data_IF_874770572162
#
_entry.id   IF_874770572162
#
_cell.length_a   1.000
_cell.length_b   1.000
_cell.length_c   1.000
_cell.angle_alpha   90.00
_cell.angle_beta   90.00
_cell.angle_gamma   90.00
#
_symmetry.space_group_name_H-M   'P 1'
#
loop_
_entity.id
_entity.type
_entity.pdbx_description
1 polymer ?
#
# COMPACT_ATOMS: atom_id res chain seq x y z
N UNK A 1 -5.68 8.94 0.46
CA UNK A 1 -5.41 9.87 -0.71
C UNK A 1 -6.53 10.35 -1.62
N UNK A 2 -7.21 9.10 -2.03
CA UNK A 2 -7.77 8.59 -3.07
C UNK A 2 -9.14 9.77 -2.75
N UNK A 3 -10.09 9.10 -1.65
CA UNK A 3 -11.20 10.32 -0.93
C UNK A 3 -11.25 11.05 -0.98
N UNK A 4 -9.57 12.29 -0.69
CA UNK A 4 -9.34 13.33 -0.67
C UNK A 4 -9.28 13.97 -2.44
N UNK A 5 -8.88 13.07 -3.19
CA UNK A 5 -8.81 13.53 -4.94
C UNK A 5 -10.18 13.78 -5.08
N UNK A 6 -11.20 12.59 -4.74
CA UNK A 6 -12.98 13.29 -4.93
C UNK A 6 -13.39 14.25 -4.43
N UNK A 7 -13.16 14.47 -3.21
CA UNK A 7 -13.75 15.56 -2.12
C UNK A 7 -13.35 16.88 -3.07
N UNK A 8 -11.58 16.90 -3.58
CA UNK A 8 -11.39 18.37 -4.60
C UNK A 8 -12.57 18.14 -5.52
N UNK A 9 -12.90 17.32 -6.26
CA UNK A 9 -13.33 17.23 -7.39
C UNK A 9 -14.53 17.70 -7.17
N UNK A 10 -15.33 17.01 -6.04
CA UNK A 10 -16.83 17.30 -5.98
C UNK A 10 -17.32 18.85 -5.27
N UNK A 11 -16.25 19.30 -4.51
CA UNK A 11 -16.56 20.70 -4.23
C UNK A 11 -16.29 21.77 -5.11
N UNK A 12 -15.57 21.66 -5.72
CA UNK A 12 -15.04 22.93 -6.68
C UNK A 12 -15.86 23.10 -8.01
N UNK A 13 -17.15 24.10 -8.59
CA UNK A 13 -17.44 24.12 -9.60
C UNK A 13 -16.85 24.55 -11.34
N UNK A 14 -15.77 25.24 -10.72
CA UNK A 14 -14.68 24.80 -12.34
C UNK A 14 -14.05 24.09 -12.40
N UNK A 15 -14.52 23.10 -13.18
CA UNK A 15 -13.96 21.66 -13.70
C UNK A 15 -12.49 21.44 -14.21
N UNK A 16 -11.84 22.89 -14.48
CA UNK A 16 -10.15 22.72 -14.89
C UNK A 16 -9.40 23.41 -13.38
N UNK A 17 -10.23 24.01 -12.71
CA UNK A 17 -9.88 24.05 -10.67
C UNK A 17 -9.61 23.19 -10.09
N UNK A 18 -10.56 22.58 -10.19
CA UNK A 18 -10.75 21.06 -9.74
C UNK A 18 -9.93 20.48 -10.06
N UNK A 19 -9.32 20.07 -11.00
CA UNK A 19 -8.27 19.46 -12.12
C UNK A 19 -7.01 19.56 -11.60
N UNK A 20 -6.55 21.17 -11.33
CA UNK A 20 -5.22 21.54 -11.14
C UNK A 20 -5.00 21.24 -9.46
N UNK A 21 -6.39 21.60 -8.68
CA UNK A 21 -5.73 21.29 -7.29
C UNK A 21 -5.77 19.96 -7.18
N UNK A 22 -6.35 18.98 -7.74
CA UNK A 22 -5.82 17.51 -7.01
C UNK A 22 -4.52 17.24 -7.98
N UNK A 23 -4.43 17.76 -8.98
CA UNK A 23 -2.91 17.37 -9.36
C UNK A 23 -1.80 18.00 -8.41
N UNK A 24 -2.33 19.19 -7.94
CA UNK A 24 -1.47 19.30 -6.61
C UNK A 24 -1.35 18.64 -5.65
N UNK A 25 -2.19 18.37 -5.01
CA UNK A 25 -2.56 17.59 -3.98
C UNK A 25 -1.90 16.16 -4.23
N UNK A 26 -1.71 15.43 -5.40
CA UNK A 26 -0.79 14.52 -5.47
C UNK A 26 0.64 14.32 -5.59
N UNK A 27 0.69 15.54 -6.13
CA UNK A 27 2.44 15.74 -6.33
C UNK A 27 2.88 16.18 -5.02
N UNK A 28 2.06 17.23 -4.45
CA UNK A 28 2.40 17.19 -2.27
C UNK A 28 2.66 15.64 -2.42
N UNK A 29 1.54 14.96 -1.36
CA UNK A 29 1.60 13.48 -1.04
C UNK A 29 2.90 12.70 -1.99
N UNK A 30 3.25 12.68 -3.27
CA UNK A 30 4.59 11.93 -3.69
C UNK A 30 5.51 12.78 -3.24
N UNK A 31 5.63 13.93 -3.06
CA UNK A 31 7.15 14.29 -2.36
C UNK A 31 6.97 14.29 -0.90
N UNK A 32 6.03 13.90 -0.01
CA UNK A 32 5.52 14.30 1.22
C UNK A 32 6.31 12.31 1.36
N UNK A 33 5.94 11.21 0.43
CA UNK A 33 6.44 10.41 0.66
C UNK A 33 8.16 9.78 0.07
N UNK A 34 8.21 10.29 -0.78
CA UNK A 34 9.22 10.83 -1.41
C UNK A 34 10.14 10.93 0.13
N UNK A 35 10.15 11.65 0.69
CA UNK A 35 10.91 12.25 2.04
C UNK A 35 10.88 11.80 3.19
N UNK A 36 10.02 10.37 3.11
CA UNK A 36 9.68 9.79 4.32
C UNK A 36 8.82 10.11 5.11
N UNK A 37 7.74 11.43 5.18
CA UNK A 37 6.62 11.67 5.89
C UNK A 37 5.23 10.94 6.20
N UNK A 38 5.31 10.37 5.32
CA UNK A 38 4.18 9.17 5.41
C UNK A 38 4.25 8.51 6.20
N UNK A 39 3.17 8.22 7.56
CA UNK A 39 3.40 6.83 7.79
C UNK A 39 3.17 5.74 7.30
N UNK A 40 4.05 4.69 8.25
CA UNK A 40 4.08 3.69 7.64
C UNK A 40 2.84 2.55 7.37
N UNK A 41 2.14 2.81 8.39
CA UNK A 41 0.65 2.17 8.98
C UNK A 41 -0.39 2.41 7.67
N UNK A 42 -0.21 3.76 7.03
CA UNK A 42 -0.71 4.32 5.64
C UNK A 42 -0.33 3.62 4.47
N UNK A 43 0.79 3.19 4.60
CA UNK A 43 1.42 2.34 3.46
C UNK A 43 1.26 0.76 3.71
N UNK A 44 1.20 0.15 4.24
CA UNK A 44 0.57 -1.08 4.25
C UNK A 44 -0.34 -1.95 3.73
N UNK A 45 0.11 -2.90 2.71
CA UNK A 45 -0.31 -3.65 2.04
C UNK A 45 -0.94 -4.77 2.42
N UNK A 46 -2.43 -5.12 2.79
CA UNK A 46 -2.92 -5.81 3.42
C UNK A 46 -3.16 -7.16 1.99
N UNK A 47 -2.59 -8.55 1.98
CA UNK A 47 -2.90 -9.43 1.36
C UNK A 47 -3.50 -10.75 2.49
N UNK A 48 -4.50 -11.29 2.24
CA UNK A 48 -4.81 -12.71 2.37
C UNK A 48 -4.39 -14.32 1.73
N UNK A 49 -3.86 -14.78 2.61
CA UNK A 49 -3.12 -16.06 2.03
C UNK A 49 -4.22 -17.32 2.26
N UNK A 50 -4.34 -17.81 1.22
CA UNK A 50 -6.09 -18.44 0.71
C UNK A 50 -5.50 -19.59 0.87
N UNK A 51 -4.21 -20.33 0.88
CA UNK A 51 -4.12 -21.63 0.97
C UNK A 51 -2.67 -21.74 1.50
N UNK A 52 -1.88 -23.49 1.70
CA UNK A 52 -0.76 -22.96 2.64
C UNK A 52 0.57 -22.64 1.74
N UNK A 53 1.35 -21.96 2.68
CA UNK A 53 2.16 -20.87 1.80
C UNK A 53 3.30 -21.80 1.22
N UNK A 54 3.63 -23.22 1.32
CA UNK A 54 4.39 -24.25 0.56
C UNK A 54 3.39 -24.42 -1.02
N UNK A 55 2.23 -24.42 -1.01
CA UNK A 55 1.46 -24.85 -2.29
C UNK A 55 1.85 -23.49 -3.14
N UNK A 56 2.47 -22.23 -2.67
CA UNK A 56 2.35 -21.16 -3.84
C UNK A 56 3.86 -21.22 -4.63
N UNK A 57 3.47 -21.57 -5.81
CA UNK A 57 4.92 -21.20 -7.13
C UNK A 57 5.12 -20.29 -7.39
N UNK A 58 4.31 -18.96 -7.43
CA UNK A 58 4.93 -17.81 -7.27
C UNK A 58 5.34 -16.90 -6.14
N UNK A 59 6.61 -16.70 -6.71
CA UNK A 59 7.20 -15.38 -5.43
C UNK A 59 6.62 -14.15 -5.74
N UNK A 60 4.94 -13.60 -5.21
CA UNK A 60 4.69 -12.30 -4.56
C UNK A 60 5.32 -12.11 -3.47
N UNK A 61 5.12 -10.27 -3.21
CA UNK A 61 5.47 -9.88 -1.95
C UNK A 61 4.63 -10.15 -0.77
N UNK A 62 3.65 -10.44 -0.86
CA UNK A 62 2.65 -11.12 0.48
C UNK A 62 3.01 -12.39 1.04
N UNK A 63 3.99 -13.41 -0.22
CA UNK A 63 4.06 -14.42 0.05
C UNK A 63 5.81 -14.44 0.61
N UNK A 64 6.34 -13.74 0.52
CA UNK A 64 8.41 -13.93 0.91
C UNK A 64 7.80 -12.91 2.43
N UNK A 65 7.06 -11.78 2.49
CA UNK A 65 6.18 -11.27 3.37
C UNK A 65 6.14 -12.23 4.71
N UNK A 66 4.75 -13.22 4.53
CA UNK A 66 4.56 -14.65 4.71
C UNK A 66 5.75 -15.45 5.39
N UNK A 67 6.87 -15.82 4.38
CA UNK A 67 7.47 -16.53 4.89
C UNK A 67 8.44 -15.90 5.66
N UNK A 68 8.92 -14.86 5.64
CA UNK A 68 10.00 -14.31 6.94
C UNK A 68 9.04 -14.03 8.37
N UNK A 69 7.36 -13.91 8.20
CA UNK A 69 6.82 -13.96 9.45
C UNK A 69 7.12 -15.74 9.98
N UNK A 70 7.07 -16.54 9.15
CA UNK A 70 6.84 -18.38 9.91
C UNK A 70 8.58 -18.73 10.13
N UNK A 71 9.43 -17.53 9.19
CA UNK A 71 10.97 -17.97 10.04
C UNK A 71 11.32 -17.26 11.21
N UNK A 72 10.38 -16.17 11.34
CA UNK A 72 10.09 -15.22 13.24
C UNK A 72 9.07 -15.95 13.76
N UNK A 73 8.87 -17.06 13.92
CA UNK A 73 8.05 -17.89 14.62
C UNK A 73 6.93 -17.75 14.68
N UNK A 74 5.96 -16.82 13.03
CA UNK A 74 4.29 -17.19 13.58
C UNK A 74 3.96 -18.06 12.74
N UNK A 75 2.94 -18.61 13.42
CA UNK A 75 1.97 -19.14 12.86
C UNK A 75 0.87 -18.81 11.60
N UNK A 76 0.65 -19.77 10.72
CA UNK A 76 0.15 -18.64 9.46
C UNK A 76 -0.94 -20.08 9.08
N UNK A 77 -2.33 -19.49 9.08
CA UNK A 77 -3.36 -20.87 8.27
C UNK A 77 -3.79 -19.52 6.88
N UNK A 78 -4.46 -20.30 6.24
CA UNK A 78 -5.49 -19.93 4.70
C UNK A 78 -6.58 -19.31 5.67
N UNK A 79 -6.57 -18.18 5.05
CA UNK A 79 -7.49 -17.46 5.37
C UNK A 79 -7.03 -16.00 7.07
N UNK A 80 -5.84 -15.99 6.65
CA UNK A 80 -4.96 -15.26 7.44
C UNK A 80 -4.63 -13.76 6.54
N UNK A 81 -4.34 -12.58 7.15
CA UNK A 81 -4.22 -11.49 6.59
C UNK A 81 -2.58 -11.17 6.71
N UNK A 82 -1.72 -11.56 5.82
CA UNK A 82 -0.35 -10.58 5.98
C UNK A 82 -0.49 -8.81 5.58
N UNK A 83 0.20 -8.36 6.37
CA UNK A 83 0.39 -6.80 5.92
C UNK A 83 2.35 -6.73 5.38
N UNK A 84 2.04 -6.13 4.84
CA UNK A 84 3.28 -6.09 4.11
C UNK A 84 3.70 -4.16 3.89
N UNK A 85 4.81 -3.85 3.85
CA UNK A 85 5.41 -2.29 3.34
C UNK A 85 6.72 -2.51 2.39
N UNK A 86 6.57 -2.26 1.12
CA UNK A 86 7.43 -2.41 0.28
C UNK A 86 8.53 -0.92 0.63
N UNK A 87 10.29 -1.72 1.01
CA UNK A 87 11.20 -1.02 1.06
C UNK A 87 12.15 -0.44 -0.66
N UNK A 88 12.85 0.52 -0.31
CA UNK A 88 13.51 0.59 -1.44
C UNK A 88 14.92 -0.40 -1.18
N UNK A 89 15.51 -1.03 -1.90
CA UNK A 89 16.17 -1.90 -1.96
C UNK A 89 16.76 -2.40 -3.41
N UNK A 90 18.28 -3.36 -3.90
CA UNK A 90 18.38 -3.73 -4.87
C UNK A 90 17.78 -4.83 -5.86
N UNK A 91 16.76 -5.67 -4.83
CA UNK A 91 16.12 -6.57 -5.35
C UNK A 91 16.61 -8.26 -4.58
#
# INVERSE_FOLDING_TARGET
MQRRVLEIMLREEDLERAKQDAISYVREFISELREGKVPYDDLIIWKEITRPIEEYKARGAHIEAAKMMIEAGWELEPGDKVGFVILKGEG
#
